data_IF_282910352005
#
_entry.id   IF_282910352005
#
_cell.length_a   1.000
_cell.length_b   1.000
_cell.length_c   1.000
_cell.angle_alpha   90.00
_cell.angle_beta   90.00
_cell.angle_gamma   90.00
#
_symmetry.space_group_name_H-M   'P 1'
#
loop_
_entity.id
_entity.type
_entity.pdbx_description
1 polymer ?
#
# COMPACT_ATOMS: atom_id res chain seq x y z
N UNK A 1 -8.15 1.10 -21.35
CA UNK A 1 -8.38 1.68 -19.72
C UNK A 1 -7.69 1.21 -18.79
N UNK A 2 -6.45 1.59 -18.27
CA UNK A 2 -5.51 0.89 -17.80
C UNK A 2 -5.99 1.15 -16.23
N UNK A 3 -6.61 -0.05 -15.29
CA UNK A 3 -6.60 -0.13 -13.98
C UNK A 3 -5.44 -0.74 -12.61
N UNK A 4 -5.22 0.79 -11.91
CA UNK A 4 -4.33 0.71 -10.87
C UNK A 4 -4.90 0.49 -9.63
N UNK A 5 -4.44 -0.33 -8.54
CA UNK A 5 -4.66 -0.22 -7.31
C UNK A 5 -3.31 0.36 -6.59
N UNK A 6 -4.19 1.72 -5.63
CA UNK A 6 -2.84 2.51 -4.68
C UNK A 6 -3.06 1.05 -3.50
N UNK A 7 -1.82 1.02 -3.07
CA UNK A 7 -2.18 -0.22 -1.78
C UNK A 7 -1.80 0.60 -0.67
N UNK A 8 -2.23 0.18 0.73
CA UNK A 8 -2.22 0.85 2.06
C UNK A 8 -0.91 0.67 2.55
N UNK A 9 -0.45 1.24 1.81
CA UNK A 9 1.38 1.29 2.73
C UNK A 9 1.52 1.92 4.00
N UNK A 10 0.17 2.50 4.42
CA UNK A 10 0.06 3.34 5.76
C UNK A 10 -1.33 2.68 6.04
N UNK A 11 -1.08 2.72 7.84
CA UNK A 11 -2.15 2.55 8.66
C UNK A 11 -3.52 3.25 7.89
N UNK A 12 -4.66 2.58 8.10
CA UNK A 12 -5.98 3.23 8.09
C UNK A 12 -6.35 3.63 6.44
N UNK A 13 -5.29 3.21 5.39
CA UNK A 13 -5.77 3.77 4.00
C UNK A 13 -5.95 5.05 3.56
N UNK A 14 -6.59 5.51 2.95
CA UNK A 14 -6.73 7.02 3.20
C UNK A 14 -8.06 7.78 3.29
N UNK A 15 -8.06 7.00 5.09
CA UNK A 15 -9.72 7.61 5.45
C UNK A 15 -9.33 7.72 6.71
N UNK A 16 -9.45 9.59 7.20
CA UNK A 16 -8.68 10.15 8.49
C UNK A 16 -10.17 9.82 9.50
N UNK A 17 -10.44 8.70 9.82
CA UNK A 17 -11.76 8.75 10.73
C UNK A 17 -11.60 7.74 11.59
N UNK A 18 -12.16 7.60 12.67
CA UNK A 18 -12.42 6.37 14.24
C UNK A 18 -13.68 5.33 13.61
N UNK A 19 -14.37 5.82 12.92
CA UNK A 19 -15.26 4.97 12.08
C UNK A 19 -15.15 4.19 10.57
N UNK A 20 -14.10 4.52 10.56
CA UNK A 20 -13.37 3.84 9.20
C UNK A 20 -12.41 2.35 9.80
N UNK A 21 -12.44 1.28 9.18
CA UNK A 21 -11.81 0.44 9.82
C UNK A 21 -9.97 0.43 9.74
N UNK A 22 -9.89 0.21 10.92
CA UNK A 22 -8.72 0.20 12.00
C UNK A 22 -7.55 -1.10 11.45
N UNK A 23 -6.65 -0.66 10.75
CA UNK A 23 -5.33 -1.80 10.30
C UNK A 23 -4.17 -1.23 10.16
N UNK A 24 -3.03 -2.06 10.36
CA UNK A 24 -1.70 -1.64 10.36
C UNK A 24 -1.36 -1.95 9.33
N UNK A 25 -0.62 -0.94 8.35
CA UNK A 25 0.24 -1.56 6.80
C UNK A 25 1.44 -2.87 7.07
N UNK A 26 0.91 -3.62 7.18
CA UNK A 26 1.30 -5.28 7.16
C UNK A 26 1.71 -5.58 5.46
N UNK A 27 3.03 -6.59 5.71
CA UNK A 27 3.44 -7.02 3.87
C UNK A 27 2.04 -8.37 3.69
N UNK A 28 1.25 -8.93 5.18
CA UNK A 28 0.32 -10.27 4.39
C UNK A 28 -0.72 -9.65 3.72
N UNK A 29 -0.90 -8.62 4.04
CA UNK A 29 -2.12 -7.35 3.93
C UNK A 29 -2.19 -6.72 2.37
N UNK A 30 -0.84 -6.44 2.47
CA UNK A 30 -0.34 -5.98 1.14
C UNK A 30 -0.36 -7.15 0.09
N UNK A 31 -0.09 -7.91 0.60
CA UNK A 31 -0.10 -9.32 -0.56
C UNK A 31 -1.18 -9.75 -0.70
N UNK A 32 -2.37 -9.55 0.16
CA UNK A 32 -3.67 -9.98 -0.34
C UNK A 32 -4.73 -9.04 -0.97
N UNK A 33 -3.99 -8.16 -0.60
CA UNK A 33 -4.76 -6.82 -1.41
C UNK A 33 -4.11 -7.55 -2.74
N UNK A 34 -2.91 -7.30 -3.49
CA UNK A 34 -2.40 -7.72 -5.09
C UNK A 34 -2.44 -8.47 -5.34
N UNK A 35 -2.64 -9.72 -4.70
CA UNK A 35 -3.03 -10.73 -5.34
C UNK A 35 -4.54 -10.50 -5.67
N UNK A 36 -5.41 -10.35 -5.08
CA UNK A 36 -6.70 -10.24 -5.05
C UNK A 36 -6.78 -9.02 -6.35
N UNK A 37 -6.31 -8.00 -6.77
CA UNK A 37 -6.39 -7.34 -7.59
C UNK A 37 -5.61 -8.35 -9.17
N UNK A 38 -4.52 -8.49 -9.23
CA UNK A 38 -3.98 -9.56 -9.67
C UNK A 38 -4.92 -10.68 -10.60
N UNK A 39 -5.40 -11.18 -9.12
CA UNK A 39 -6.73 -12.06 -9.75
C UNK A 39 -7.97 -11.18 -10.22
N UNK A 40 -8.22 -10.63 -10.34
CA UNK A 40 -9.15 -9.39 -11.01
C UNK A 40 -8.82 -8.84 -12.46
N UNK A 41 -7.57 -8.70 -12.66
CA UNK A 41 -7.04 -8.39 -13.83
C UNK A 41 -6.90 -7.06 -13.53
N UNK A 42 -6.21 -6.25 -12.74
CA UNK A 42 -5.63 -5.33 -12.55
C UNK A 42 -4.26 -4.80 -13.24
N UNK A 43 -4.01 -3.50 -14.10
CA UNK A 43 -3.06 -3.91 -14.82
C UNK A 43 -1.40 -3.36 -13.98
N UNK A 44 -1.73 -2.76 -12.53
CA UNK A 44 -0.96 -2.45 -12.02
C UNK A 44 -1.05 -1.97 -10.36
N UNK A 45 -0.24 -1.80 -9.70
CA UNK A 45 -0.13 -1.89 -8.08
C UNK A 45 0.65 -0.29 -7.52
N UNK A 46 0.67 0.20 -7.15
CA UNK A 46 1.49 1.49 -6.82
C UNK A 46 1.52 1.52 -5.03
N UNK A 47 2.67 1.89 -4.54
CA UNK A 47 2.84 2.56 -3.02
C UNK A 47 3.59 3.47 -2.98
N UNK A 48 3.02 4.42 -1.94
CA UNK A 48 3.58 5.73 -2.11
C UNK A 48 4.51 5.80 -0.88
N UNK A 49 5.28 6.61 -0.83
CA UNK A 49 6.41 7.00 0.10
C UNK A 49 6.24 8.06 1.31
N UNK A 50 5.45 7.63 2.72
CA UNK A 50 4.98 8.53 3.34
C UNK A 50 6.23 8.67 4.89
N UNK A 51 6.82 9.80 4.91
CA UNK A 51 8.33 9.69 6.00
C UNK A 51 7.69 10.13 7.24
N UNK A 52 6.78 11.06 7.33
CA UNK A 52 5.95 11.28 8.70
C UNK A 52 4.50 10.83 8.90
N UNK A 53 3.95 10.81 9.65
CA UNK A 53 2.48 10.57 10.19
C UNK A 53 1.91 12.52 10.30
N UNK A 54 0.44 11.75 10.72
CA UNK A 54 -0.04 13.12 10.90
C UNK A 54 -0.59 13.31 13.22
N UNK A 55 -0.44 11.88 13.50
CA UNK A 55 -1.26 11.58 14.45
C UNK A 55 -2.30 11.47 14.75
N UNK A 56 -2.97 12.47 16.10
CA UNK A 56 -4.26 11.74 16.31
C UNK A 56 -4.91 10.76 16.81
N UNK A 57 -6.18 10.79 16.86
CA UNK A 57 -7.14 9.51 17.83
C UNK A 57 -6.50 8.02 16.91
N UNK A 58 -6.59 8.02 15.63
CA UNK A 58 -6.18 7.48 14.60
C UNK A 58 -4.51 6.75 14.01
N UNK A 59 -4.05 7.48 14.90
CA UNK A 59 -2.44 7.59 14.53
C UNK A 59 -2.21 7.86 13.07
N UNK A 60 -2.66 8.47 12.37
CA UNK A 60 -3.07 8.06 11.06
C UNK A 60 -1.44 8.29 10.00
N UNK A 61 -1.07 7.74 9.28
CA UNK A 61 0.22 7.32 8.45
C UNK A 61 1.39 7.43 9.68
N UNK A 62 1.08 7.19 11.00
CA UNK A 62 1.95 7.37 11.93
C UNK A 62 2.90 6.03 11.55
N UNK A 63 2.35 4.90 10.89
CA UNK A 63 2.85 3.47 10.80
C UNK A 63 2.83 3.49 8.93
N UNK A 64 4.26 3.64 8.32
CA UNK A 64 4.21 3.38 7.47
C UNK A 64 5.42 2.23 7.25
N UNK A 65 5.44 1.34 6.27
CA UNK A 65 6.25 0.33 5.22
C UNK A 65 7.33 1.24 4.69
N UNK A 66 8.39 0.72 3.99
CA UNK A 66 9.67 1.23 2.98
C UNK A 66 8.87 0.59 1.46
N UNK A 67 8.69 1.45 0.56
CA UNK A 67 8.19 1.67 -1.04
C UNK A 67 8.67 0.63 -1.36
N UNK A 68 10.57 0.52 -1.12
CA UNK A 68 11.45 -0.51 -2.11
C UNK A 68 10.96 -1.64 -2.22
N UNK A 69 11.54 -1.98 -0.35
CA UNK A 69 11.61 -3.24 0.18
C UNK A 69 9.99 -3.60 0.16
N UNK A 70 8.47 -3.40 0.36
CA UNK A 70 7.46 -3.56 0.32
C UNK A 70 7.09 -3.99 -1.69
N UNK A 71 7.56 -3.45 -2.11
CA UNK A 71 7.37 -3.69 -3.65
C UNK A 71 8.04 -4.73 -4.20
N UNK A 72 9.31 -5.21 -3.50
CA UNK A 72 10.73 -5.82 -4.21
C UNK A 72 10.08 -7.45 -3.18
N UNK A 73 9.43 -7.21 -1.43
CA UNK A 73 8.41 -8.67 -1.35
C UNK A 73 7.41 -8.89 -2.55
N UNK A 74 6.01 -8.16 -2.30
CA UNK A 74 5.09 -8.44 -3.68
C UNK A 74 5.76 -9.20 -5.19
N UNK A 75 6.68 -8.56 -5.79
CA UNK A 75 7.60 -8.98 -6.70
C UNK A 75 7.49 -10.75 -6.85
N UNK A 76 8.05 -10.92 -5.47
CA UNK A 76 8.51 -12.41 -5.50
C UNK A 76 6.96 -12.80 -5.37
N UNK A 77 5.78 -12.32 -5.09
CA UNK A 77 4.67 -13.35 -5.15
C UNK A 77 3.41 -12.88 -6.03
N UNK A 78 4.01 -12.44 -6.74
CA UNK A 78 2.85 -11.62 -8.15
C UNK A 78 3.22 -12.22 -9.75
N UNK A 79 2.92 -12.45 -10.35
CA UNK A 79 3.19 -13.01 -11.31
C UNK A 79 2.53 -12.08 -12.91
N UNK A 80 1.88 -11.49 -12.74
CA UNK A 80 1.01 -10.52 -13.99
C UNK A 80 1.06 -8.79 -13.73
N UNK A 81 0.56 -8.72 -12.60
CA UNK A 81 0.41 -7.13 -12.16
C UNK A 81 1.85 -6.26 -12.61
N UNK A 82 1.65 -4.76 -13.00
CA UNK A 82 3.04 -4.21 -12.73
C UNK A 82 3.16 -3.72 -10.98
N UNK A 83 4.21 -3.44 -10.79
CA UNK A 83 4.34 -2.86 -10.08
C UNK A 83 5.25 -1.66 -9.48
N UNK A 84 5.04 -0.84 -9.12
CA UNK A 84 5.72 0.86 -9.07
C UNK A 84 5.73 1.14 -7.69
N UNK A 85 6.86 1.43 -7.41
CA UNK A 85 7.71 2.15 -5.80
C UNK A 85 7.77 3.34 -6.35
N UNK A 86 7.44 4.14 -5.19
CA UNK A 86 7.85 5.56 -4.75
C UNK A 86 9.13 5.29 -4.37
N UNK A 87 10.25 6.87 -5.05
CA UNK A 87 11.64 7.75 -4.41
C UNK A 87 11.02 8.52 -4.17
N UNK A 88 11.38 8.59 -3.00
CA UNK A 88 11.69 10.58 -2.29
C UNK A 88 13.08 11.07 -2.86
N UNK A 89 12.98 11.84 -3.85
CA UNK A 89 13.75 11.94 -4.35
C UNK A 89 14.70 13.61 -3.53
N UNK A 90 13.93 14.10 -2.65
CA UNK A 90 14.15 15.04 -1.99
C UNK A 90 14.14 15.36 -0.32
#
# INVERSE_FOLDING_TARGET
MDIGIFIPIGNNGWLISSNAPQYMPTFELNKQIVQTAESYGFDFALSMIKLRGFGGKTEFWEHNLESFTLMAGLAAVTSKIQLFATVATL
#
